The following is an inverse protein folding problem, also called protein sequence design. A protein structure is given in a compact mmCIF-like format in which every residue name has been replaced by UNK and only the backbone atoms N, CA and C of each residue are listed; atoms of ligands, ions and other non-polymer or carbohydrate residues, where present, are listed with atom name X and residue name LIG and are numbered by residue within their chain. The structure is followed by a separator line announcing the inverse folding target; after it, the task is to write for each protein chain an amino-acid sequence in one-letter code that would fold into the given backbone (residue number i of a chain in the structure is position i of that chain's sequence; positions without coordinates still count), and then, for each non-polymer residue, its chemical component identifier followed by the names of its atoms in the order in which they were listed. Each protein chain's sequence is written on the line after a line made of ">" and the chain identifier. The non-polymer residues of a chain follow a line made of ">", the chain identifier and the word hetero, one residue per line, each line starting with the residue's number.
data_IF_125091221108
#
_entry.id   IF_125091221108
#
_cell.length_a   1.000
_cell.length_b   1.000
_cell.length_c   1.000
_cell.angle_alpha   90.00
_cell.angle_beta   90.00
_cell.angle_gamma   90.00
#
_symmetry.space_group_name_H-M   'P 1'
#
loop_
_entity.id
_entity.type
_entity.pdbx_description
1 polymer ?
#
# COMPACT_ATOMS: atom_id res chain seq x y z
N UNK A 1 8.52 5.28 9.95
CA UNK A 1 8.59 4.18 9.16
C UNK A 1 8.28 4.38 7.36
N UNK A 2 9.16 4.68 6.62
CA UNK A 2 9.54 4.75 5.37
C UNK A 2 10.20 4.64 4.54
N UNK A 3 9.60 3.75 3.31
CA UNK A 3 10.87 2.89 2.69
C UNK A 3 11.79 4.02 1.76
N UNK A 4 12.49 3.34 1.40
CA UNK A 4 13.53 3.68 0.65
C UNK A 4 13.81 4.47 -0.40
N UNK A 5 14.70 5.66 -0.70
CA UNK A 5 14.75 6.23 -1.82
C UNK A 5 16.15 5.79 -2.10
N UNK A 6 16.22 6.51 -3.90
CA UNK A 6 17.83 6.03 -4.63
C UNK A 6 18.51 6.66 -4.05
N UNK A 7 18.81 7.88 -3.33
CA UNK A 7 20.14 7.90 -2.88
C UNK A 7 20.01 8.34 -1.28
N UNK A 8 20.61 7.38 -0.16
CA UNK A 8 20.71 7.15 0.49
C UNK A 8 21.08 8.64 1.61
N UNK A 9 21.70 9.27 0.82
CA UNK A 9 22.26 10.56 1.46
C UNK A 9 21.14 11.56 1.75
N UNK A 10 20.68 11.50 0.54
CA UNK A 10 19.13 12.53 0.77
C UNK A 10 17.82 12.16 1.96
N UNK A 11 17.99 10.38 1.94
CA UNK A 11 16.69 10.09 2.41
C UNK A 11 17.73 9.36 3.71
N UNK A 12 18.00 10.26 4.82
CA UNK A 12 19.05 9.57 5.67
C UNK A 12 17.84 8.88 7.09
N UNK A 13 17.05 9.68 7.23
CA UNK A 13 15.65 9.63 7.88
C UNK A 13 14.69 8.29 7.51
N UNK A 14 15.05 8.17 6.50
CA UNK A 14 13.97 6.73 6.56
C UNK A 14 14.42 5.30 6.48
N UNK A 15 13.83 3.97 6.87
CA UNK A 15 13.54 2.80 6.96
C UNK A 15 14.89 1.81 5.78
N UNK A 16 15.47 1.15 5.91
CA UNK A 16 15.55 0.33 5.02
C UNK A 16 14.40 -0.81 4.32
N UNK A 17 15.14 -1.18 3.27
CA UNK A 17 13.93 -2.13 3.02
C UNK A 17 13.92 -3.40 3.42
N UNK A 18 15.01 -3.78 4.02
CA UNK A 18 15.20 -5.04 5.40
C UNK A 18 13.88 -4.83 6.46
N UNK A 19 14.00 -3.53 7.17
CA UNK A 19 13.30 -3.30 7.92
C UNK A 19 12.08 -3.02 7.75
N UNK A 20 11.27 -2.50 6.85
CA UNK A 20 9.97 -2.29 6.01
C UNK A 20 9.57 -4.05 5.97
N UNK A 21 10.47 -4.70 5.22
CA UNK A 21 9.79 -6.16 5.07
C UNK A 21 9.64 -6.68 6.75
N UNK A 22 10.46 -6.64 7.39
CA UNK A 22 10.66 -7.48 8.59
C UNK A 22 9.10 -6.85 9.33
N UNK A 23 9.53 -5.33 9.54
CA UNK A 23 7.60 -4.58 10.53
C UNK A 23 6.34 -5.12 9.12
N UNK A 24 6.50 -5.17 8.19
CA UNK A 24 5.22 -5.75 7.30
C UNK A 24 5.32 -7.45 7.97
N UNK A 25 5.95 -8.24 8.15
CA UNK A 25 6.10 -9.82 8.31
C UNK A 25 5.16 -9.80 10.19
N UNK A 26 5.95 -8.68 11.12
CA UNK A 26 5.37 -8.11 12.16
C UNK A 26 4.08 -8.20 12.15
N UNK A 27 3.00 -7.56 11.31
CA UNK A 27 2.20 -6.87 11.15
C UNK A 27 1.96 -5.41 11.33
N UNK A 28 3.01 -5.20 11.00
CA UNK A 28 3.24 -3.36 11.37
C UNK A 28 2.72 -2.76 10.07
N UNK A 29 2.08 -1.66 10.29
CA UNK A 29 1.45 -0.64 9.48
C UNK A 29 2.71 0.06 8.87
N UNK A 30 2.88 0.18 7.84
CA UNK A 30 4.05 1.04 7.14
C UNK A 30 3.99 2.09 6.36
N UNK A 31 4.48 3.54 5.96
CA UNK A 31 4.35 4.20 5.09
C UNK A 31 5.74 4.05 4.23
N UNK A 32 5.13 3.93 2.86
CA UNK A 32 5.55 3.80 1.53
C UNK A 32 5.82 5.00 0.65
N UNK A 33 6.89 5.59 0.24
CA UNK A 33 6.92 7.10 -0.29
C UNK A 33 6.81 6.11 -1.64
N UNK A 34 6.86 7.32 -2.31
CA UNK A 34 6.50 7.10 -3.63
C UNK A 34 8.00 8.11 -4.32
N UNK A 35 8.70 8.59 -5.17
CA UNK A 35 9.78 9.15 -5.81
C UNK A 35 9.15 10.48 -5.92
N UNK A 36 10.10 11.59 -5.62
CA UNK A 36 9.48 12.67 -5.46
C UNK A 36 8.98 13.77 -7.04
N UNK A 37 9.96 12.97 -7.99
CA UNK A 37 9.94 13.13 -9.46
C UNK A 37 8.78 12.06 -10.15
N UNK A 38 7.66 11.61 -9.07
CA UNK A 38 6.64 10.60 -9.93
C UNK A 38 5.40 11.75 -9.20
N UNK A 39 4.57 10.96 -8.16
CA UNK A 39 3.64 11.25 -7.47
C UNK A 39 3.79 11.82 -5.86
N UNK A 40 5.33 11.75 -5.65
CA UNK A 40 5.30 12.03 -4.12
C UNK A 40 4.45 11.57 -3.21
N UNK A 41 3.64 10.90 -3.26
CA UNK A 41 2.86 10.20 -2.06
C UNK A 41 3.22 9.49 -1.01
N UNK A 42 2.49 9.10 -0.43
CA UNK A 42 2.96 8.19 0.49
C UNK A 42 1.84 7.33 0.87
N UNK A 43 1.89 5.73 1.07
CA UNK A 43 0.79 5.02 0.99
C UNK A 43 0.72 4.34 2.05
N UNK A 44 -0.38 4.10 3.17
CA UNK A 44 -0.20 3.30 4.49
C UNK A 44 -0.74 1.98 3.94
N UNK A 45 0.77 1.40 4.49
CA UNK A 45 0.51 -0.75 3.72
C UNK A 45 0.56 -1.36 4.90
N UNK A 46 -0.44 -2.37 5.33
CA UNK A 46 0.04 -3.38 5.80
C UNK A 46 -0.26 -4.77 5.13
N UNK A 47 0.50 -5.72 5.69
CA UNK A 47 -0.02 -7.06 5.03
C UNK A 47 -1.67 -7.37 5.30
N UNK A 48 -1.85 -7.75 4.33
CA UNK A 48 -3.51 -8.36 4.64
C UNK A 48 -4.29 -9.70 5.32
N UNK A 49 -2.89 -10.33 5.49
CA UNK A 49 -3.46 -11.03 6.11
C UNK A 49 -3.51 -11.10 8.10
N UNK A 50 -3.05 -9.63 8.34
CA UNK A 50 -2.69 -9.48 9.92
C UNK A 50 -3.39 -8.11 9.55
N UNK A 51 -4.32 -7.87 9.12
CA UNK A 51 -5.30 -6.44 9.28
C UNK A 51 -6.33 -6.74 10.30
N UNK A 52 -6.51 -5.91 11.22
CA UNK A 52 -7.67 -5.60 11.91
C UNK A 52 -8.51 -5.06 11.56
N UNK A 53 -9.74 -4.89 12.28
CA UNK A 53 -11.07 -3.74 12.23
C UNK A 53 -10.02 -2.57 12.76
N UNK A 54 -9.56 -2.48 14.29
CA UNK A 54 -8.49 -0.84 14.04
C UNK A 54 -7.79 -0.63 12.95
N UNK A 55 -7.00 -1.21 12.48
CA UNK A 55 -6.07 -1.05 10.73
C UNK A 55 -7.22 -0.38 9.88
N UNK A 56 -8.06 -1.36 9.65
CA UNK A 56 -8.90 -0.54 8.46
C UNK A 56 -9.28 1.15 9.36
N UNK A 57 -9.95 0.89 10.25
CA UNK A 57 -10.49 2.05 11.01
C UNK A 57 -9.11 3.50 11.35
N UNK A 58 -8.23 3.19 11.50
CA UNK A 58 -7.20 3.49 10.98
C UNK A 58 -6.45 4.32 9.48
N UNK A 59 -6.59 3.15 9.05
CA UNK A 59 -6.50 3.88 7.05
C UNK A 59 -7.41 4.80 6.85
N UNK A 60 -8.84 4.63 7.38
CA UNK A 60 -9.98 5.33 6.71
C UNK A 60 -9.92 6.73 7.96
N UNK A 61 -9.69 6.82 8.73
CA UNK A 61 -9.71 7.82 9.86
C UNK A 61 -8.60 8.99 9.09
N UNK A 62 -7.36 8.38 9.23
CA UNK A 62 -5.98 9.31 9.14
C UNK A 62 -5.70 9.22 7.76
N UNK A 63 -5.29 8.35 7.11
CA UNK A 63 -5.20 8.10 5.61
C UNK A 63 -6.38 8.86 4.65
N UNK A 64 -7.35 8.35 4.94
CA UNK A 64 -8.05 9.33 4.00
C UNK A 64 -8.06 9.32 2.94
N UNK A 65 -7.67 8.35 2.26
CA UNK A 65 -7.60 7.51 1.03
C UNK A 65 -8.34 6.73 0.63
N UNK A 66 -8.36 5.89 -0.64
CA UNK A 66 -8.71 4.45 -1.07
C UNK A 66 -7.92 3.44 -0.66
N UNK A 67 -8.85 2.87 0.47
CA UNK A 67 -8.60 2.05 1.02
C UNK A 67 -8.76 0.48 -0.31
N UNK A 68 -7.99 -0.04 -0.69
CA UNK A 68 -7.65 -1.23 -1.42
C UNK A 68 -6.72 -2.61 -0.78
N UNK A 69 -7.70 -3.53 -1.31
CA UNK A 69 -7.21 -4.81 -1.14
C UNK A 69 -5.91 -5.36 -2.41
N UNK A 70 -5.26 -5.91 -2.03
CA UNK A 70 -4.75 -6.67 -3.51
C UNK A 70 -4.57 -8.13 -3.27
N UNK A 71 -5.08 -8.86 -4.41
CA UNK A 71 -5.71 -9.69 -4.53
C UNK A 71 -5.34 -10.71 -6.02
N UNK A 72 -4.35 -12.29 -6.02
CA UNK A 72 -3.93 -12.68 -7.03
C UNK A 72 -5.62 -12.63 -7.52
N UNK A 73 -5.70 -12.96 -8.87
CA UNK A 73 -6.61 -13.56 -9.96
C UNK A 73 -7.72 -14.72 -9.57
N UNK A 74 -6.20 -15.48 -8.98
CA UNK A 74 -7.42 -17.01 -8.51
C UNK A 74 -7.84 -16.83 -7.35
N UNK A 75 -7.57 -15.74 -6.81
CA UNK A 75 -8.35 -15.58 -5.34
C UNK A 75 -9.66 -14.98 -4.94
N UNK A 76 -9.35 -14.05 -6.56
CA UNK A 76 -10.71 -13.11 -6.96
C UNK A 76 -11.63 -14.02 -7.42
N UNK A 77 -11.32 -14.78 -8.29
CA UNK A 77 -12.82 -15.91 -8.81
C UNK A 77 -13.55 -16.23 -8.16
N UNK A 78 -13.34 -17.81 -6.94
CA UNK A 78 -14.36 -18.03 -5.83
C UNK A 78 -15.19 -17.16 -5.50
N UNK A 79 -14.46 -15.49 -4.92
CA UNK A 79 -15.50 -14.55 -4.19
C UNK A 79 -15.72 -13.92 -4.90
N UNK A 80 -15.88 -14.06 -6.55
CA UNK A 80 -16.40 -13.02 -7.78
C UNK A 80 -16.60 -11.48 -7.53
N UNK A 81 -15.45 -11.28 -7.07
CA UNK A 81 -14.85 -9.70 -7.04
C UNK A 81 -14.09 -9.74 -8.74
N UNK A 82 -14.74 -8.46 -9.62
CA UNK A 82 -14.18 -7.82 -10.54
C UNK A 82 -12.77 -6.85 -10.12
N UNK A 83 -12.43 -5.97 -10.99
CA UNK A 83 -11.60 -4.42 -10.88
C UNK A 83 -12.56 -3.98 -10.16
N UNK A 84 -12.13 -2.90 -9.10
CA UNK A 84 -13.00 -2.12 -8.92
C UNK A 84 -13.27 -1.10 -9.74
N UNK A 85 -12.64 -0.80 -11.11
CA UNK A 85 -12.90 -0.03 -11.68
C UNK A 85 -13.88 -0.56 -13.52
N UNK A 86 -14.84 0.18 -13.56
CA UNK A 86 -15.40 -0.36 -14.98
C UNK A 86 -14.24 -0.44 -16.19
N UNK A 87 -14.59 -0.84 -17.03
CA UNK A 87 -13.85 -1.45 -18.70
C UNK A 87 -13.34 0.86 -18.95
N UNK A 88 -14.50 0.65 -18.97
CA UNK A 88 -14.43 2.51 -19.26
C UNK A 88 -13.22 3.57 -18.81
N UNK A 89 -13.04 3.22 -17.55
CA UNK A 89 -12.04 4.10 -16.90
C UNK A 89 -10.84 2.88 -16.59
N UNK A 90 -10.48 2.04 -17.21
CA UNK A 90 -9.41 1.24 -17.03
C UNK A 90 -8.39 1.92 -18.04
N UNK A 91 -8.57 2.75 -19.15
CA UNK A 91 -7.46 3.25 -19.69
C UNK A 91 -6.91 4.47 -18.90
N UNK A 92 -7.08 4.87 -18.09
CA UNK A 92 -6.52 6.05 -17.38
C UNK A 92 -6.62 5.57 -15.95
N UNK A 93 -6.81 4.87 -15.18
CA UNK A 93 -6.08 4.39 -14.20
C UNK A 93 -5.37 2.97 -13.89
N UNK A 94 -4.58 2.67 -12.87
CA UNK A 94 -4.40 1.90 -12.04
C UNK A 94 -5.33 0.78 -12.69
N UNK A 95 -5.03 -1.02 -12.39
CA UNK A 95 -5.73 -1.65 -12.20
C UNK A 95 -6.21 -1.98 -10.43
N UNK A 96 -7.38 -1.75 -10.22
CA UNK A 96 -8.22 -1.96 -8.78
C UNK A 96 -8.75 -3.28 -8.64
#
# INVERSE_FOLDING_TARGET
>A
MVTQAKNEAAWSGLNSTEEIISDLRDGKMVVIMDDEDRENEGDLIMAASKVRSQDVNFMARYGRGLICLTLTGERCEPLRLPLMESDANRRRRPNF
#
